data_IF_442979010942
#
_entry.id   IF_442979010942
#
_cell.length_a   1.000
_cell.length_b   1.000
_cell.length_c   1.000
_cell.angle_alpha   90.00
_cell.angle_beta   90.00
_cell.angle_gamma   90.00
#
_symmetry.space_group_name_H-M   'P 1'
#
loop_
_entity.id
_entity.type
_entity.pdbx_description
1 polymer ?
#
# COMPACT_ATOMS: atom_id res chain seq x y z
N UNK A 1 -3.25 -10.01 -14.26
CA UNK A 1 -4.23 -9.29 -13.69
C UNK A 1 -4.30 -9.65 -12.06
N UNK A 2 -3.80 -8.42 -11.10
CA UNK A 2 -4.09 -8.15 -9.92
C UNK A 2 -5.17 -8.51 -9.57
N UNK A 3 -5.74 -9.37 -8.38
CA UNK A 3 -6.90 -8.96 -7.65
C UNK A 3 -6.47 -8.38 -6.42
N UNK A 4 -7.29 -7.34 -6.10
CA UNK A 4 -7.30 -6.49 -4.64
C UNK A 4 -8.26 -7.21 -3.88
N UNK A 5 -7.62 -7.72 -2.62
CA UNK A 5 -8.54 -8.11 -1.51
C UNK A 5 -9.01 -7.04 -0.53
N UNK A 6 -10.04 -7.09 0.09
CA UNK A 6 -11.11 -5.88 -0.06
C UNK A 6 -10.85 -4.98 0.93
N UNK A 7 -11.12 -4.01 0.82
CA UNK A 7 -11.43 -2.49 1.49
C UNK A 7 -12.32 -1.57 0.50
N UNK A 8 -13.02 -0.65 1.09
CA UNK A 8 -14.09 -0.11 0.53
C UNK A 8 -13.75 0.77 -0.66
N UNK A 9 -12.31 0.97 -1.57
CA UNK A 9 -11.22 1.33 -2.37
C UNK A 9 -11.38 0.43 -3.50
N UNK A 10 -11.43 0.87 -4.77
CA UNK A 10 -11.23 -0.05 -6.02
C UNK A 10 -10.00 0.79 -6.00
N UNK A 11 -8.73 -0.28 -6.45
CA UNK A 11 -7.17 -0.07 -6.64
C UNK A 11 -7.25 -1.09 -8.21
N UNK A 12 -6.82 -0.16 -8.94
CA UNK A 12 -6.58 -0.60 -10.20
C UNK A 12 -4.77 -0.42 -11.16
N UNK A 13 -4.01 -1.45 -11.16
CA UNK A 13 -2.97 -1.32 -11.91
C UNK A 13 -3.29 -1.56 -13.48
N UNK A 14 -2.24 -0.85 -14.13
CA UNK A 14 -1.75 -1.55 -15.75
C UNK A 14 -0.60 -0.94 -16.42
N UNK A 15 -0.21 -2.44 -16.81
CA UNK A 15 1.14 -2.13 -17.44
C UNK A 15 2.19 -2.41 -16.03
N UNK A 16 2.29 -2.47 -15.14
CA UNK A 16 2.74 -2.88 -14.01
C UNK A 16 2.98 -3.99 -13.78
N UNK A 17 3.85 -4.79 -12.82
CA UNK A 17 4.13 -5.95 -12.68
C UNK A 17 5.53 -5.66 -11.51
N UNK A 18 4.94 -7.12 -10.48
CA UNK A 18 5.74 -7.28 -9.04
C UNK A 18 5.84 -6.20 -8.45
N UNK A 19 4.52 -6.08 -8.01
CA UNK A 19 3.88 -4.41 -7.14
C UNK A 19 3.37 -5.53 -5.64
N UNK A 20 3.32 -5.00 -4.92
CA UNK A 20 2.87 -5.37 -3.83
C UNK A 20 2.05 -4.03 -3.52
N UNK A 21 0.46 -4.25 -3.33
CA UNK A 21 -0.03 -2.98 -2.43
C UNK A 21 -0.79 -3.51 -1.14
N UNK A 22 -0.17 -2.80 -0.12
CA UNK A 22 -1.05 -2.72 1.05
C UNK A 22 -1.73 -1.66 1.07
N UNK A 23 -3.39 -1.89 1.50
CA UNK A 23 -3.96 -0.86 1.99
C UNK A 23 -4.19 -1.08 3.95
N UNK A 24 -4.15 -0.04 4.46
CA UNK A 24 -4.32 0.59 5.91
C UNK A 24 -4.96 1.47 5.93
N UNK A 25 -5.81 1.62 6.97
CA UNK A 25 -6.85 2.51 7.19
C UNK A 25 -6.41 3.94 7.22
N UNK A 26 -4.99 4.03 7.41
CA UNK A 26 -4.56 5.69 7.27
C UNK A 26 -3.91 6.09 5.83
N UNK A 27 -3.55 4.96 5.03
CA UNK A 27 -2.73 5.28 3.78
C UNK A 27 -2.68 3.65 3.13
N UNK A 28 -2.71 4.27 1.56
CA UNK A 28 -2.57 3.00 0.84
C UNK A 28 -0.87 2.87 0.45
N UNK A 29 -0.37 1.88 0.59
CA UNK A 29 0.99 1.71 -0.09
C UNK A 29 1.31 1.07 -1.18
N UNK A 30 2.05 1.63 -2.32
CA UNK A 30 1.95 0.70 -3.15
C UNK A 30 3.80 0.60 -3.84
N UNK A 31 4.36 -0.49 -3.76
CA UNK A 31 5.99 -0.60 -3.80
C UNK A 31 6.44 -1.79 -4.49
N UNK A 32 7.71 -2.22 -5.15
CA UNK A 32 8.48 -3.57 -5.35
C UNK A 32 8.09 -4.75 -4.69
N UNK A 33 7.95 -5.74 -5.15
CA UNK A 33 8.23 -7.20 -4.28
C UNK A 33 9.22 -6.91 -4.00
N UNK A 34 10.27 -6.93 -4.28
CA UNK A 34 11.79 -6.71 -4.04
C UNK A 34 12.12 -6.18 -2.71
N UNK A 35 10.99 -4.65 -2.31
CA UNK A 35 11.36 -3.96 -1.01
C UNK A 35 10.09 -4.28 0.18
N UNK A 36 9.34 -5.40 0.10
CA UNK A 36 8.50 -5.53 0.39
C UNK A 36 8.31 -5.98 1.88
N UNK A 37 9.95 -6.15 2.72
CA UNK A 37 10.29 -6.71 3.84
C UNK A 37 10.35 -5.65 4.32
N UNK A 38 10.68 -3.86 3.43
CA UNK A 38 11.31 -2.69 4.34
C UNK A 38 9.32 -2.21 4.60
N UNK A 39 8.25 -2.54 4.57
CA UNK A 39 6.74 -2.45 4.52
C UNK A 39 6.89 -2.25 6.09
N UNK A 40 7.24 -2.75 6.97
CA UNK A 40 6.72 -2.32 8.62
C UNK A 40 7.47 -1.00 8.58
N UNK A 41 8.80 -0.69 8.53
CA UNK A 41 9.04 0.62 8.60
C UNK A 41 8.59 1.68 8.17
N UNK A 42 7.46 1.20 6.78
CA UNK A 42 7.79 2.37 6.25
C UNK A 42 5.37 2.57 6.87
N UNK A 43 5.09 1.24 7.07
CA UNK A 43 3.69 1.72 7.49
C UNK A 43 4.15 2.22 9.29
N UNK A 44 4.84 2.23 10.16
CA UNK A 44 5.08 2.27 11.51
C UNK A 44 5.49 3.69 11.17
N UNK A 45 5.90 4.08 10.05
CA UNK A 45 6.23 5.99 9.84
C UNK A 45 5.08 6.62 9.49
N UNK A 46 4.33 6.35 8.61
CA UNK A 46 3.09 6.72 8.12
C UNK A 46 1.83 7.16 9.22
N UNK A 47 1.72 5.08 10.01
CA UNK A 47 1.07 5.61 11.58
C UNK A 47 1.67 6.83 12.44
N UNK A 48 2.76 6.94 12.49
CA UNK A 48 3.55 7.90 13.19
C UNK A 48 3.16 9.33 13.00
N UNK A 49 2.59 9.65 11.26
CA UNK A 49 2.58 11.10 10.73
C UNK A 49 1.47 11.72 10.96
N UNK A 50 0.40 10.89 11.78
CA UNK A 50 -1.20 11.46 12.12
C UNK A 50 -1.45 12.76 10.84
N UNK A 51 -1.46 12.35 9.52
CA UNK A 51 -1.75 13.43 8.68
C UNK A 51 -2.85 13.28 8.50
N UNK A 52 -4.04 14.29 8.89
CA UNK A 52 -5.67 14.60 8.74
C UNK A 52 -5.63 14.83 7.43
N UNK A 53 -5.42 14.43 6.55
CA UNK A 53 -5.09 15.35 4.71
C UNK A 53 -5.21 13.99 4.21
N UNK A 54 -5.45 12.62 5.13
CA UNK A 54 -5.66 11.49 3.53
C UNK A 54 -7.20 10.30 4.33
#
# INVERSE_FOLDING_TARGET
>A
FASVEKTGKVVALVGVSDLVVVDTEDALLILPRSRAQDVRAIVDALKARDDERV
#
